data_IF_497981569097
#
_entry.id   IF_497981569097
#
_cell.length_a   1.000
_cell.length_b   1.000
_cell.length_c   1.000
_cell.angle_alpha   90.00
_cell.angle_beta   90.00
_cell.angle_gamma   90.00
#
_symmetry.space_group_name_H-M   'P 1'
#
loop_
_entity.id
_entity.type
_entity.pdbx_description
1 polymer ?
#
# COMPACT_ATOMS: atom_id res chain seq x y z
N UNK A 1 -4.46 17.18 1.53
CA UNK A 1 -4.79 16.91 3.06
C UNK A 1 -4.62 15.22 3.98
N UNK A 2 -3.28 15.27 5.05
CA UNK A 2 -3.75 14.03 5.42
C UNK A 2 -4.61 13.81 6.66
N UNK A 3 -5.18 12.70 6.40
CA UNK A 3 -5.65 12.20 7.83
C UNK A 3 -5.34 10.67 7.95
N UNK A 4 -5.16 10.99 9.63
CA UNK A 4 -5.03 9.83 10.30
C UNK A 4 -6.32 9.14 11.15
N UNK A 5 -6.06 7.86 11.20
CA UNK A 5 -7.63 6.89 11.41
C UNK A 5 -7.00 5.80 12.76
N UNK A 6 -7.74 5.66 13.24
CA UNK A 6 -8.07 4.61 14.01
C UNK A 6 -8.91 3.57 13.43
N UNK A 7 -8.23 2.29 13.49
CA UNK A 7 -9.35 1.32 12.53
C UNK A 7 -10.16 0.35 13.91
N UNK A 8 -8.68 0.34 15.06
CA UNK A 8 -9.29 -0.42 15.89
C UNK A 8 -8.96 0.43 16.98
N UNK A 9 -8.68 -0.05 18.34
CA UNK A 9 -7.91 0.70 19.17
C UNK A 9 -6.91 1.05 19.48
N UNK A 10 -5.99 0.33 18.54
CA UNK A 10 -4.77 -0.17 18.60
C UNK A 10 -4.08 0.14 17.39
N UNK A 11 -4.28 -0.07 15.86
CA UNK A 11 -3.97 0.22 14.99
C UNK A 11 -4.48 1.68 13.95
N UNK A 12 -3.88 2.50 14.05
CA UNK A 12 -3.80 4.02 13.09
C UNK A 12 -3.48 3.71 11.70
N UNK A 13 -3.82 4.14 10.91
CA UNK A 13 -3.92 3.96 9.68
C UNK A 13 -3.69 5.51 8.82
N UNK A 14 -3.20 5.95 7.78
CA UNK A 14 -2.72 6.96 6.84
C UNK A 14 -3.39 7.15 6.24
N UNK A 15 -3.96 8.32 5.96
CA UNK A 15 -5.07 7.93 4.38
C UNK A 15 -4.32 9.54 3.90
N UNK A 16 -3.74 9.70 2.41
CA UNK A 16 -3.32 10.90 2.46
C UNK A 16 -3.76 11.25 1.19
N UNK A 17 -3.22 12.72 0.29
CA UNK A 17 -3.04 12.58 -1.21
C UNK A 17 -1.92 12.78 -1.32
N UNK A 18 -1.81 12.61 -3.40
CA UNK A 18 -0.80 12.18 -3.95
C UNK A 18 -0.71 13.80 -4.54
N UNK A 19 -0.04 14.08 -4.48
CA UNK A 19 -0.05 15.40 -5.01
C UNK A 19 0.24 15.60 -7.06
N UNK A 20 0.70 14.74 -7.03
CA UNK A 20 0.91 14.70 -8.72
C UNK A 20 0.19 13.68 -9.49
N UNK A 21 -1.17 13.03 -8.89
CA UNK A 21 -1.34 12.24 -8.95
C UNK A 21 -1.91 12.12 -10.57
N UNK A 22 -2.38 13.53 -10.97
CA UNK A 22 -2.97 13.59 -12.81
C UNK A 22 -1.71 13.13 -13.87
N UNK A 23 -0.52 13.38 -13.36
CA UNK A 23 0.73 12.95 -14.11
C UNK A 23 0.74 11.00 -14.47
N UNK A 24 0.60 11.30 -12.92
CA UNK A 24 0.61 9.74 -12.52
C UNK A 24 -0.49 8.95 -13.31
N UNK A 25 -1.57 9.20 -13.63
CA UNK A 25 -2.59 8.59 -13.78
C UNK A 25 -2.68 9.06 -14.93
N UNK A 26 -2.28 10.02 -16.19
CA UNK A 26 -1.86 9.77 -17.31
C UNK A 26 -0.48 9.13 -17.88
N UNK A 27 -0.14 8.65 -17.20
CA UNK A 27 1.15 7.66 -17.86
C UNK A 27 0.57 6.12 -17.34
N UNK A 28 0.33 5.89 -16.45
CA UNK A 28 -0.04 4.30 -15.96
C UNK A 28 -1.35 3.40 -16.65
N UNK A 29 -2.34 4.82 -16.52
CA UNK A 29 -3.73 3.85 -17.10
C UNK A 29 -3.92 3.36 -18.31
N UNK A 30 -3.37 4.24 -19.12
CA UNK A 30 -3.46 3.21 -20.45
C UNK A 30 -2.79 2.12 -20.77
N UNK A 31 -1.09 2.07 -19.76
CA UNK A 31 -0.62 0.73 -19.94
C UNK A 31 -0.87 -0.39 -19.38
N UNK A 32 -1.96 0.16 -18.15
CA UNK A 32 -2.60 -1.03 -17.12
C UNK A 32 -3.78 -1.43 -18.23
N UNK A 33 -4.83 -0.65 -18.73
CA UNK A 33 -5.76 -0.59 -19.57
C UNK A 33 -5.34 -1.61 -20.84
N UNK A 34 -4.22 -1.49 -21.35
CA UNK A 34 -3.83 -2.02 -22.73
C UNK A 34 -3.18 -3.41 -22.73
N UNK A 35 -2.42 -3.60 -21.59
CA UNK A 35 -1.70 -4.35 -21.29
C UNK A 35 -0.57 -4.69 -19.84
N UNK A 36 -1.73 -5.42 -19.28
CA UNK A 36 -1.83 -5.71 -17.72
C UNK A 36 -0.76 -7.14 -18.09
N UNK A 37 0.36 -6.81 -17.03
CA UNK A 37 1.39 -8.22 -16.88
C UNK A 37 0.02 -9.11 -16.28
N UNK A 38 -0.43 -10.13 -16.61
CA UNK A 38 -1.50 -10.92 -16.30
C UNK A 38 -0.77 -12.33 -14.97
N UNK A 39 -0.64 -12.16 -13.95
CA UNK A 39 -0.50 -13.32 -13.19
C UNK A 39 -1.65 -14.15 -12.80
N UNK A 40 -3.05 -13.42 -13.50
CA UNK A 40 -4.46 -13.72 -13.25
C UNK A 40 -4.87 -13.56 -12.08
N UNK A 41 -6.40 -13.98 -11.18
CA UNK A 41 -6.83 -14.29 -10.15
C UNK A 41 -5.79 -15.15 -9.51
N UNK A 42 -5.60 -14.21 -8.14
CA UNK A 42 -4.88 -15.45 -7.37
C UNK A 42 -6.22 -15.85 -6.07
N UNK A 43 -5.74 -16.39 -5.23
CA UNK A 43 -6.93 -16.80 -4.37
C UNK A 43 -7.13 -15.91 -3.33
N UNK A 44 -6.60 -14.56 -3.28
CA UNK A 44 -7.29 -13.41 -2.52
C UNK A 44 -7.63 -12.44 -3.21
N UNK A 45 -7.33 -12.20 -4.37
CA UNK A 45 -7.70 -11.01 -5.61
C UNK A 45 -8.53 -11.84 -6.79
N UNK A 46 -9.54 -11.63 -6.92
CA UNK A 46 -10.39 -11.56 -7.98
C UNK A 46 -10.50 -10.92 -9.01
N UNK A 47 -9.34 -10.33 -9.47
CA UNK A 47 -9.02 -8.99 -10.35
C UNK A 47 -7.82 -9.47 -11.25
N UNK A 48 -7.80 -8.64 -12.39
CA UNK A 48 -6.42 -8.58 -13.23
C UNK A 48 -5.10 -8.41 -12.09
N UNK A 49 -4.23 -8.67 -12.16
CA UNK A 49 -3.03 -8.02 -11.34
C UNK A 49 -1.94 -8.06 -12.41
N UNK A 50 -0.65 -7.36 -12.24
CA UNK A 50 0.56 -7.46 -12.54
C UNK A 50 1.53 -7.98 -11.59
N UNK A 51 2.43 -8.45 -12.57
CA UNK A 51 3.25 -8.93 -11.18
C UNK A 51 3.82 -8.48 -10.30
N UNK A 52 4.28 -8.83 -9.07
CA UNK A 52 4.15 -8.34 -7.66
C UNK A 52 5.46 -7.89 -7.46
N UNK A 53 6.40 -7.65 -8.84
CA UNK A 53 7.54 -6.47 -8.91
C UNK A 53 7.69 -5.35 -9.72
N UNK A 54 6.32 -5.19 -10.73
CA UNK A 54 5.99 -4.35 -11.71
C UNK A 54 6.22 -2.83 -11.05
N UNK A 55 5.37 -2.45 -9.80
CA UNK A 55 5.73 -1.32 -9.52
C UNK A 55 7.35 -0.80 -8.91
N UNK A 56 7.97 -2.39 -8.23
CA UNK A 56 9.48 -2.04 -7.55
C UNK A 56 10.43 -1.90 -8.34
N UNK A 57 10.29 -2.65 -9.90
CA UNK A 57 11.52 -2.38 -11.18
C UNK A 57 11.26 -1.35 -12.12
N UNK A 58 9.65 -0.53 -12.18
CA UNK A 58 9.66 0.22 -13.20
C UNK A 58 10.62 1.54 -12.98
N UNK A 59 10.73 1.93 -14.29
CA UNK A 59 11.33 2.97 -14.35
C UNK A 59 11.11 4.05 -14.39
N UNK A 60 9.45 4.55 -14.71
CA UNK A 60 8.73 5.20 -14.32
C UNK A 60 9.02 6.32 -12.82
N UNK A 61 9.69 7.82 -13.51
CA UNK A 61 10.26 8.85 -12.35
C UNK A 61 9.14 9.30 -11.31
N UNK A 62 7.52 9.15 -11.89
CA UNK A 62 6.87 9.52 -11.35
C UNK A 62 6.17 8.57 -10.46
N UNK A 63 6.40 7.16 -10.63
CA UNK A 63 5.99 6.17 -9.69
C UNK A 63 7.60 6.05 -8.41
N UNK A 64 8.34 6.21 -8.92
CA UNK A 64 9.29 6.14 -7.99
C UNK A 64 9.04 7.18 -6.80
N UNK A 65 8.32 8.51 -7.35
CA UNK A 65 8.40 9.95 -6.67
C UNK A 65 7.00 9.31 -5.70
N UNK A 66 6.04 8.50 -6.25
CA UNK A 66 4.76 8.05 -5.47
C UNK A 66 5.50 7.24 -4.10
N UNK A 67 6.43 6.39 -4.63
CA UNK A 67 7.31 5.13 -3.47
C UNK A 67 7.82 6.19 -2.37
N UNK A 68 8.67 6.90 -3.07
CA UNK A 68 8.75 7.86 -2.06
C UNK A 68 8.02 9.02 -0.94
N UNK A 69 6.95 9.54 -1.29
CA UNK A 69 5.70 9.99 -0.71
C UNK A 69 5.53 8.84 0.22
N UNK A 70 5.52 7.75 -0.35
CA UNK A 70 4.62 6.71 0.54
C UNK A 70 5.51 6.13 1.90
N UNK A 71 6.69 5.72 1.56
CA UNK A 71 8.19 6.02 2.67
C UNK A 71 8.26 7.03 3.37
N UNK A 72 7.98 7.97 3.12
CA UNK A 72 7.87 9.14 4.05
C UNK A 72 7.04 9.14 5.01
N UNK A 73 5.57 8.60 4.69
CA UNK A 73 4.58 8.96 5.46
C UNK A 73 4.87 7.39 6.51
N UNK A 74 5.08 6.21 6.01
CA UNK A 74 5.14 5.01 7.13
C UNK A 74 6.37 5.90 8.34
N UNK A 75 7.21 6.32 7.51
CA UNK A 75 8.45 7.15 8.90
C UNK A 75 7.25 7.81 9.88
N UNK A 76 6.29 8.58 9.61
CA UNK A 76 5.35 8.98 10.83
C UNK A 76 4.60 8.30 11.58
N UNK A 77 4.47 6.86 10.88
CA UNK A 77 3.41 6.50 11.13
C UNK A 77 3.98 6.01 12.78
N UNK A 78 2.58 6.03 13.96
CA UNK A 78 2.60 6.17 15.09
C UNK A 78 3.58 4.27 15.57
N UNK A 79 2.89 3.19 14.07
CA UNK A 79 3.74 2.18 14.83
C UNK A 79 5.36 1.89 14.55
N UNK A 80 5.75 2.62 13.51
CA UNK A 80 7.09 2.65 12.80
C UNK A 80 7.81 3.86 14.23
N UNK A 81 7.29 4.24 14.22
CA UNK A 81 8.16 5.67 15.51
C UNK A 81 8.04 4.57 16.82
N UNK A 82 7.24 3.95 17.32
CA UNK A 82 7.45 3.09 18.37
C UNK A 82 8.31 1.82 18.62
N UNK A 83 8.35 1.14 17.31
CA UNK A 83 9.39 0.17 16.79
C UNK A 83 10.46 1.13 16.69
N UNK A 84 10.88 2.00 16.34
CA UNK A 84 12.41 2.47 16.42
C UNK A 84 12.71 3.41 17.68
N UNK A 85 12.17 3.27 18.67
CA UNK A 85 12.31 3.79 20.00
C UNK A 85 12.62 2.01 21.23
N UNK A 86 12.26 0.63 20.37
CA UNK A 86 11.84 -0.34 21.15
C UNK A 86 13.48 -0.93 20.69
N UNK A 87 14.41 -0.45 19.21
CA UNK A 87 15.08 -0.95 18.99
C UNK A 87 16.78 0.33 19.36
N UNK A 88 16.24 0.52 21.00
CA UNK A 88 17.39 0.76 21.33
C UNK A 88 18.44 -0.06 22.14
N UNK A 89 19.89 -0.42 21.20
CA UNK A 89 20.59 -1.33 21.89
C UNK A 89 21.54 -0.57 22.29
N UNK A 90 22.56 -1.77 23.42
CA UNK A 90 23.64 -1.37 23.70
C UNK A 90 24.67 -0.47 23.49
N UNK A 91 24.63 -0.16 21.99
CA UNK A 91 25.38 0.39 20.98
C UNK A 91 24.18 1.75 20.35
N UNK A 92 23.42 1.61 21.31
CA UNK A 92 22.36 3.46 20.59
C UNK A 92 21.45 2.52 19.91
N UNK A 93 20.65 4.37 19.23
CA UNK A 93 19.17 4.04 18.81
C UNK A 93 19.33 3.23 17.12
N UNK A 94 19.16 2.27 16.83
CA UNK A 94 19.26 2.10 15.29
C UNK A 94 17.49 2.45 14.46
N UNK A 95 17.44 2.79 13.76
CA UNK A 95 16.07 3.12 13.12
C UNK A 95 16.59 2.14 11.93
N UNK A 96 15.62 1.58 11.58
CA UNK A 96 14.85 0.17 10.82
C UNK A 96 15.38 1.30 9.32
N UNK A 97 15.95 0.26 8.12
CA UNK A 97 15.37 0.90 6.79
C UNK A 97 14.66 0.38 6.45
N UNK A 98 13.59 1.22 5.73
CA UNK A 98 12.71 1.32 4.66
C UNK A 98 12.73 1.01 3.37
N UNK A 99 12.29 -0.15 3.22
CA UNK A 99 11.88 -0.08 1.29
C UNK A 99 10.90 -1.31 0.99
N UNK A 100 10.23 -0.58 -0.04
CA UNK A 100 9.01 -0.80 -0.85
C UNK A 100 9.73 -2.78 -1.57
N UNK A 101 9.06 -3.45 -0.54
CA UNK A 101 9.46 -5.22 -1.06
C UNK A 101 8.80 -5.70 -2.21
N UNK A 102 7.68 -4.91 -2.31
CA UNK A 102 6.76 -5.25 -3.75
C UNK A 102 5.81 -4.47 -3.63
N UNK A 103 5.23 -4.20 -5.33
CA UNK A 103 4.41 -2.87 -6.00
C UNK A 103 3.65 -3.87 -6.75
N UNK A 104 2.51 -3.61 -7.25
CA UNK A 104 1.59 -4.59 -8.14
C UNK A 104 0.33 -3.49 -8.48
N UNK A 105 -0.14 -3.77 -9.62
CA UNK A 105 -1.33 -3.08 -10.03
C UNK A 105 -2.52 -4.43 -10.00
N UNK A 106 -3.60 -3.99 -9.46
CA UNK A 106 -5.14 -4.30 -9.37
C UNK A 106 -6.44 -3.77 -10.39
N UNK A 107 -6.82 -4.62 -11.14
CA UNK A 107 -7.78 -4.12 -12.12
C UNK A 107 -9.10 -4.74 -11.84
N UNK A 108 -9.75 -4.06 -11.53
CA UNK A 108 -10.93 -4.65 -11.04
C UNK A 108 -11.89 -4.22 -12.32
N UNK A 109 -12.26 -5.33 -13.16
CA UNK A 109 -13.64 -5.13 -13.53
C UNK A 109 -15.08 -5.48 -13.18
N UNK A 110 -16.23 -4.72 -13.96
CA UNK A 110 -17.32 -5.56 -13.23
C UNK A 110 -17.45 -6.76 -12.76
N UNK A 111 -17.52 -7.26 -11.62
CA UNK A 111 -17.40 -9.09 -11.11
C UNK A 111 -16.43 -8.94 -10.16
N UNK A 112 -15.41 -8.01 -9.92
CA UNK A 112 -14.19 -7.98 -9.58
C UNK A 112 -14.23 -7.65 -7.90
N UNK A 113 -13.60 -8.82 -7.34
CA UNK A 113 -13.40 -8.82 -5.55
C UNK A 113 -12.03 -8.43 -5.03
N UNK A 114 -11.54 -8.64 -3.60
CA UNK A 114 -10.90 -9.00 -2.85
C UNK A 114 -11.34 -9.31 -1.80
N UNK A 115 -10.93 -10.68 -1.52
CA UNK A 115 -11.61 -11.31 -0.36
C UNK A 115 -11.18 -10.95 0.85
N UNK A 116 -11.30 -11.04 2.04
CA UNK A 116 -10.80 -10.58 3.31
C UNK A 116 -9.17 -11.13 3.77
N UNK A 117 -8.52 -10.85 3.36
CA UNK A 117 -6.82 -11.26 3.43
C UNK A 117 -5.93 -10.22 4.58
N UNK A 118 -4.51 -10.77 4.57
CA UNK A 118 -3.36 -9.49 5.63
C UNK A 118 -1.98 -10.20 4.92
N UNK A 119 -1.39 -9.61 5.17
CA UNK A 119 0.34 -9.57 4.65
C UNK A 119 1.24 -10.03 5.86
N UNK A 120 0.67 -11.12 7.23
CA UNK A 120 1.62 -11.76 7.95
C UNK A 120 2.58 -12.17 7.87
N UNK A 121 3.40 -12.88 6.48
CA UNK A 121 4.34 -13.49 6.40
C UNK A 121 5.91 -12.40 6.04
N UNK A 122 5.57 -11.49 6.21
CA UNK A 122 6.44 -10.33 7.21
C UNK A 122 6.44 -9.77 7.97
N UNK A 123 7.46 -10.31 9.08
CA UNK A 123 7.36 -10.04 10.62
C UNK A 123 7.12 -8.46 11.07
N UNK A 124 7.96 -7.25 10.41
CA UNK A 124 7.11 -6.13 10.49
C UNK A 124 7.36 -5.28 9.46
N UNK A 125 6.25 -4.47 8.89
CA UNK A 125 5.60 -3.96 7.87
C UNK A 125 4.51 -3.21 7.99
N UNK A 126 4.20 -2.57 6.43
CA UNK A 126 3.50 -1.57 6.25
C UNK A 126 2.63 -1.99 4.91
N UNK A 127 1.44 -1.71 4.69
CA UNK A 127 0.54 -2.72 3.45
C UNK A 127 0.20 -1.05 2.78
N UNK A 128 -0.13 -0.85 1.48
CA UNK A 128 -0.60 0.63 1.17
C UNK A 128 -1.43 -0.12 -0.04
N UNK A 129 -2.68 0.78 -0.24
CA UNK A 129 -3.27 0.73 -1.52
C UNK A 129 -3.35 2.13 -1.91
N UNK A 130 -3.05 2.48 -3.20
CA UNK A 130 -2.84 3.81 -4.25
C UNK A 130 -4.31 3.64 -5.32
N UNK A 131 -5.22 4.57 -4.80
CA UNK A 131 -6.65 4.65 -5.98
C UNK A 131 -5.94 5.27 -7.44
N UNK A 132 -5.72 4.66 -8.06
CA UNK A 132 -4.92 5.39 -9.30
C UNK A 132 -6.34 5.73 -10.05
N UNK A 133 -7.28 5.12 -10.32
CA UNK A 133 -8.17 5.53 -11.13
C UNK A 133 -9.48 4.62 -10.40
N UNK A 134 -10.69 5.87 -10.20
CA UNK A 134 -11.66 5.80 -9.35
C UNK A 134 -12.99 6.11 -9.53
N UNK A 135 -13.55 5.96 -9.54
CA UNK A 135 -15.30 6.30 -9.58
C UNK A 135 -15.89 7.24 -8.18
N UNK A 136 -16.42 7.89 -7.74
CA UNK A 136 -17.14 8.33 -6.57
C UNK A 136 -17.67 7.18 -6.24
N UNK A 137 -18.84 6.03 -6.93
CA UNK A 137 -19.60 5.39 -6.79
C UNK A 137 -18.91 4.06 -6.46
N UNK A 138 -17.97 3.38 -6.90
CA UNK A 138 -16.77 2.13 -6.79
C UNK A 138 -16.44 1.68 -5.30
N UNK A 139 -16.26 0.72 -5.28
CA UNK A 139 -16.60 0.18 -4.00
C UNK A 139 -15.13 0.91 -2.74
N UNK A 140 -15.83 0.90 -1.69
CA UNK A 140 -14.83 1.50 -0.78
C UNK A 140 -14.07 0.26 -0.42
N UNK A 141 -12.12 0.69 0.19
CA UNK A 141 -10.95 -0.53 0.88
C UNK A 141 -12.14 -0.40 1.93
N UNK A 142 -12.24 -1.85 2.18
CA UNK A 142 -12.96 -2.35 3.94
C UNK A 142 -11.93 -3.02 4.66
N UNK A 143 -11.09 -2.36 6.25
CA UNK A 143 -10.99 -2.57 7.34
C UNK A 143 -12.13 -3.97 8.01
N UNK A 144 -11.47 -4.96 7.15
CA UNK A 144 -12.58 -6.01 7.80
C UNK A 144 -13.33 -6.39 9.15
N UNK A 145 -12.08 -6.39 10.28
CA UNK A 145 -12.35 -6.77 11.47
C UNK A 145 -12.67 -5.51 12.21
N UNK A 146 -12.74 -3.78 11.96
CA UNK A 146 -13.30 -2.64 12.54
C UNK A 146 -14.46 -2.40 11.65
N UNK A 147 -14.67 -3.37 10.62
CA UNK A 147 -15.63 -2.51 9.45
C UNK A 147 -15.36 -1.18 8.73
N UNK A 148 -14.28 -0.20 9.18
CA UNK A 148 -14.23 0.69 8.16
C UNK A 148 -13.76 0.58 6.87
N UNK A 149 -14.62 1.83 6.85
CA UNK A 149 -14.47 1.77 5.08
C UNK A 149 -13.77 3.13 4.99
N UNK A 150 -12.50 3.01 4.05
CA UNK A 150 -12.12 4.31 3.05
C UNK A 150 -12.32 4.51 2.24
N UNK A 151 -13.06 5.47 1.32
CA UNK A 151 -13.49 5.66 0.31
C UNK A 151 -12.72 5.63 -0.96
N UNK A 152 -12.81 5.01 -1.76
CA UNK A 152 -11.66 4.96 -2.82
C UNK A 152 -11.68 6.32 -3.83
N UNK A 153 -10.98 7.61 -3.00
CA UNK A 153 -10.77 8.71 -3.88
C UNK A 153 -9.98 8.65 -4.49
N UNK A 154 -9.65 8.57 -5.72
CA UNK A 154 -8.86 9.00 -6.80
C UNK A 154 -8.11 9.75 -6.26
N UNK A 155 -6.64 9.36 -6.64
CA UNK A 155 -5.48 10.39 -5.97
C UNK A 155 -5.07 10.21 -5.05
N UNK A 156 -5.79 9.75 -3.84
CA UNK A 156 -5.37 9.11 -2.42
C UNK A 156 -4.56 7.51 -2.12
N UNK A 157 -4.19 7.43 -1.13
CA UNK A 157 -3.78 6.44 -0.66
C UNK A 157 -4.02 5.99 0.88
N UNK A 158 -4.04 4.47 1.13
CA UNK A 158 -4.22 4.41 2.55
C UNK A 158 -2.93 3.26 2.72
N UNK A 159 -2.05 4.00 4.06
CA UNK A 159 -1.21 2.94 4.87
C UNK A 159 -1.52 2.41 6.17
N UNK A 160 -1.11 1.34 5.95
CA UNK A 160 -1.97 0.53 6.94
C UNK A 160 -0.78 -0.45 7.94
N UNK A 161 -0.27 -0.60 8.82
CA UNK A 161 0.24 -1.92 9.62
C UNK A 161 0.00 -3.36 8.52
N UNK A 162 0.67 -4.24 7.76
CA UNK A 162 0.63 -5.15 6.89
C UNK A 162 -0.08 -6.76 7.34
N UNK A 163 -0.57 -6.82 8.68
CA UNK A 163 -1.00 -7.73 9.60
C UNK A 163 -2.45 -7.40 9.84
N UNK A 164 -3.17 -6.41 9.49
CA UNK A 164 -4.24 -5.79 9.27
C UNK A 164 -5.20 -6.24 8.28
N UNK A 165 -6.22 -6.78 8.61
CA UNK A 165 -7.15 -8.09 7.94
C UNK A 165 -7.94 -6.88 7.11
N UNK A 166 -8.18 -6.94 5.56
CA UNK A 166 -8.93 -5.87 4.62
C UNK A 166 -9.51 -6.54 2.96
N UNK A 167 -10.13 -6.05 2.59
CA UNK A 167 -10.48 -6.29 1.26
C UNK A 167 -11.43 -5.36 0.46
N UNK A 168 -12.01 -5.63 -0.75
CA UNK A 168 -12.64 -4.68 -1.36
C UNK A 168 -13.85 -5.50 -2.05
N UNK A 169 -14.65 -5.12 -1.73
CA UNK A 169 -16.67 -5.41 -2.24
C UNK A 169 -16.08 -5.47 -3.40
N UNK A 170 -17.20 -6.28 -4.70
CA UNK A 170 -17.24 -6.80 -5.56
C UNK A 170 -17.92 -4.99 -6.40
N UNK A 171 -16.65 -5.42 -7.40
CA UNK A 171 -16.95 -3.86 -8.52
C UNK A 171 -18.31 -3.92 -9.00
N UNK A 172 -19.40 -3.78 -9.24
CA UNK A 172 -20.76 -3.83 -9.72
C UNK A 172 -21.17 -3.20 -10.96
N UNK A 173 -20.16 -1.94 -11.20
CA UNK A 173 -19.68 -1.10 -12.38
C UNK A 173 -19.17 -1.49 -13.29
N UNK A 174 -19.47 -1.18 -14.15
CA UNK A 174 -18.72 -0.91 -16.03
C UNK A 174 -17.67 -0.68 -16.08
N UNK A 175 -17.28 1.18 -15.14
CA UNK A 175 -15.87 1.65 -15.16
C UNK A 175 -15.09 0.16 -14.37
N UNK A 176 -14.06 0.65 -15.23
CA UNK A 176 -12.15 0.03 -14.80
C UNK A 176 -12.20 0.48 -13.24
N UNK A 177 -12.15 0.10 -12.22
CA UNK A 177 -11.15 0.42 -10.82
C UNK A 177 -9.81 -0.03 -10.61
N UNK A 178 -9.17 1.08 -10.35
CA UNK A 178 -7.35 0.67 -10.81
C UNK A 178 -6.42 0.88 -9.42
N UNK A 179 -6.22 0.06 -8.63
CA UNK A 179 -5.70 0.47 -7.06
C UNK A 179 -3.62 -0.08 -7.80
N UNK A 180 -2.81 0.77 -7.35
CA UNK A 180 -1.73 0.33 -6.67
C UNK A 180 -1.11 -0.05 -5.52
N UNK A 181 -0.99 -1.54 -5.54
CA UNK A 181 -0.84 -2.22 -4.18
C UNK A 181 0.56 -2.55 -3.17
N UNK A 182 0.72 -2.63 -2.61
CA UNK A 182 2.61 -2.78 -2.07
C UNK A 182 2.59 -2.76 -0.61
N UNK A 183 3.80 -3.38 -0.21
CA UNK A 183 4.26 -3.53 0.94
C UNK A 183 5.75 -3.08 0.98
N UNK A 184 5.40 -2.44 2.66
CA UNK A 184 7.11 -1.77 3.08
C UNK A 184 7.19 -2.95 4.00
N UNK A 185 8.74 -2.97 3.74
CA UNK A 185 9.38 -3.58 4.75
C UNK A 185 10.07 -2.63 5.93
N UNK A 186 10.30 -2.66 7.19
CA UNK A 186 11.37 -2.25 7.86
C UNK A 186 12.30 -3.21 8.78
N UNK A 187 13.70 -3.13 8.41
CA UNK A 187 14.83 -3.54 8.27
C UNK A 187 15.54 -3.15 9.19
N UNK A 188 16.33 -4.04 9.84
CA UNK A 188 17.58 -3.27 10.96
C UNK A 188 18.43 -3.57 10.50
N UNK A 189 19.86 -3.42 9.65
CA UNK A 189 20.97 -4.08 9.36
C UNK A 189 21.78 -4.68 10.50
N UNK A 190 22.54 -6.00 10.72
CA UNK A 190 23.26 -6.20 10.82
C UNK A 190 24.17 -5.39 11.47
N UNK A 191 24.50 -4.78 10.13
CA UNK A 191 26.03 -3.86 10.94
C UNK A 191 26.00 -2.72 11.18
N UNK A 192 24.29 -2.37 11.20
CA UNK A 192 24.15 -0.99 12.37
C UNK A 192 23.88 -1.15 13.68
N UNK A 193 24.47 -2.85 13.98
CA UNK A 193 24.13 -3.10 15.24
C UNK A 193 25.50 -3.45 16.31
N UNK A 194 26.39 -3.41 15.04
CA UNK A 194 27.93 -4.02 15.08
C UNK A 194 28.89 -2.69 15.22
N UNK A 195 28.51 -1.80 14.27
CA UNK A 195 29.41 -0.60 13.95
C UNK A 195 29.72 0.53 15.53
N UNK A 196 29.63 0.43 16.56
CA UNK A 196 30.31 1.21 17.62
C UNK A 196 30.75 0.40 18.62
N UNK A 197 32.06 -0.40 18.12
CA UNK A 197 32.58 -1.23 18.65
C UNK A 197 33.89 0.39 19.03
#
# INVERSE_FOLDING_TARGET
MRKTYNITSDYPIIVSEYPFHKQLKQELVPLLENHPDELGKTSNVQATMTNYFWGVHSKSKKLQRLKECILAEVRTHKTYTTMSQVLDTPHGKVLPSLFVKNFWANIYYKGDYTISHNHQDFTMGFSFAYFLKSEWYHPPFVFTNSGKKIKSKEGTYVIFPNHVNHHVPKNRFKETRITLSGNVLAVVNQEDLVKKS
#
